data_IF_366414412589
#
_entry.id   IF_366414412589
#
_cell.length_a   1.000
_cell.length_b   1.000
_cell.length_c   1.000
_cell.angle_alpha   90.00
_cell.angle_beta   90.00
_cell.angle_gamma   90.00
#
_symmetry.space_group_name_H-M   'P 1'
#
loop_
_entity.id
_entity.type
_entity.pdbx_description
1 polymer ?
#
# COMPACT_ATOMS: atom_id res chain seq x y z
N UNK A 1 -23.82 5.82 -2.70
CA UNK A 1 -23.09 6.09 -4.40
C UNK A 1 -23.40 8.06 -4.22
N UNK A 2 -22.92 8.56 -4.59
CA UNK A 2 -22.56 9.87 -4.54
C UNK A 2 -23.62 10.48 -5.40
N UNK A 3 -24.56 11.53 -5.96
CA UNK A 3 -25.73 11.77 -6.09
C UNK A 3 -25.89 13.43 -6.10
N UNK A 4 -24.62 13.61 -7.57
CA UNK A 4 -24.32 15.16 -8.26
C UNK A 4 -25.15 14.64 -9.59
N UNK A 5 -25.27 16.06 -10.41
CA UNK A 5 -25.70 16.12 -11.77
C UNK A 5 -24.75 16.18 -12.75
N UNK A 6 -24.57 15.18 -13.97
CA UNK A 6 -23.69 14.79 -15.05
C UNK A 6 -22.95 16.60 -15.11
N UNK A 7 -24.08 18.01 -15.44
CA UNK A 7 -23.27 18.84 -15.03
C UNK A 7 -21.80 19.50 -13.79
N UNK A 8 -22.51 19.55 -13.01
CA UNK A 8 -21.61 19.11 -11.65
C UNK A 8 -20.77 18.58 -11.84
N UNK A 9 -20.53 17.39 -11.96
CA UNK A 9 -19.90 16.01 -12.10
C UNK A 9 -18.30 16.73 -12.77
N UNK A 10 -19.26 17.30 -14.01
CA UNK A 10 -18.24 17.98 -15.49
C UNK A 10 -17.18 18.93 -14.85
N UNK A 11 -17.67 20.07 -14.17
CA UNK A 11 -17.37 21.17 -13.04
C UNK A 11 -16.51 20.56 -12.28
N UNK A 12 -16.80 19.33 -11.29
CA UNK A 12 -15.81 18.85 -10.36
C UNK A 12 -14.77 18.61 -11.29
N UNK A 13 -14.77 17.66 -12.16
CA UNK A 13 -13.28 16.93 -13.01
C UNK A 13 -12.47 18.53 -13.22
N UNK A 14 -12.93 19.39 -14.34
CA UNK A 14 -12.48 20.28 -14.10
C UNK A 14 -11.43 21.34 -13.32
N UNK A 15 -12.48 21.30 -12.25
CA UNK A 15 -11.94 21.96 -11.22
C UNK A 15 -10.09 21.17 -10.57
N UNK A 16 -11.20 19.97 -10.47
CA UNK A 16 -9.62 19.09 -10.28
C UNK A 16 -8.42 19.00 -10.90
N UNK A 17 -8.66 18.76 -12.25
CA UNK A 17 -7.30 19.22 -13.06
C UNK A 17 -6.84 20.63 -13.25
N UNK A 18 -8.24 21.53 -12.73
CA UNK A 18 -6.66 22.75 -12.94
C UNK A 18 -6.19 22.97 -11.76
N UNK A 19 -6.26 22.28 -10.83
CA UNK A 19 -5.37 22.34 -8.98
C UNK A 19 -4.37 21.05 -9.26
N UNK A 20 -4.39 20.25 -10.27
CA UNK A 20 -3.40 19.13 -10.84
C UNK A 20 -3.23 19.09 -12.08
N UNK A 21 -2.29 20.34 -12.12
CA UNK A 21 -2.37 19.57 -14.22
C UNK A 21 -1.15 19.04 -14.41
N UNK A 22 -0.52 19.06 -13.42
CA UNK A 22 0.66 17.90 -13.45
C UNK A 22 0.01 15.94 -13.84
N UNK A 23 -0.80 15.49 -13.25
CA UNK A 23 -1.91 14.75 -13.39
C UNK A 23 -2.52 14.35 -14.83
N UNK A 24 -3.04 15.50 -15.54
CA UNK A 24 -3.33 15.57 -16.80
C UNK A 24 -2.79 15.62 -17.61
N UNK A 25 -0.92 16.40 -17.68
CA UNK A 25 -0.07 16.24 -17.92
C UNK A 25 0.46 14.54 -18.49
N UNK A 26 0.75 13.66 -17.28
CA UNK A 26 0.96 12.72 -17.41
C UNK A 26 0.48 11.66 -17.83
N UNK A 27 -1.11 11.85 -17.79
CA UNK A 27 -2.08 10.80 -18.42
C UNK A 27 -2.16 11.01 -19.73
N UNK A 28 -1.79 12.08 -20.47
CA UNK A 28 -1.78 12.57 -21.77
C UNK A 28 -0.51 11.95 -22.49
N UNK A 29 0.41 12.33 -21.96
CA UNK A 29 1.78 11.64 -21.89
C UNK A 29 1.69 10.27 -22.01
N UNK A 30 1.57 9.49 -21.63
CA UNK A 30 1.21 8.16 -21.30
C UNK A 30 0.03 7.51 -22.63
N UNK A 31 -1.02 8.33 -22.86
CA UNK A 31 -1.18 7.95 -24.17
C UNK A 31 -0.79 8.12 -25.75
N UNK A 32 -0.31 9.36 -25.67
CA UNK A 32 0.84 9.81 -26.26
C UNK A 32 2.36 8.31 -26.96
N UNK A 33 2.65 8.06 -25.49
CA UNK A 33 3.61 7.08 -25.34
C UNK A 33 3.12 5.81 -26.26
N UNK A 34 2.06 5.21 -25.82
CA UNK A 34 1.38 3.85 -26.41
C UNK A 34 1.08 3.96 -27.59
N UNK A 35 0.57 5.19 -28.08
CA UNK A 35 -0.21 5.47 -29.51
C UNK A 35 1.65 4.84 -30.47
N UNK A 36 2.67 5.71 -29.45
CA UNK A 36 4.00 5.48 -30.17
C UNK A 36 4.38 4.37 -30.71
N UNK A 37 4.76 3.64 -29.26
CA UNK A 37 5.76 2.25 -28.76
C UNK A 37 4.60 1.25 -28.99
N UNK A 38 3.46 1.36 -28.66
CA UNK A 38 2.27 -0.04 -28.76
C UNK A 38 2.27 -0.72 -27.63
N UNK A 39 3.12 0.03 -26.56
CA UNK A 39 2.99 -0.60 -25.32
C UNK A 39 3.44 0.06 -24.03
N UNK A 40 3.27 -0.24 -22.84
CA UNK A 40 3.51 0.11 -21.52
C UNK A 40 4.42 -0.54 -21.05
N UNK A 41 5.36 -0.29 -20.16
CA UNK A 41 6.86 -0.46 -19.52
C UNK A 41 6.73 0.26 -17.94
N UNK A 42 6.39 -0.90 -17.06
CA UNK A 42 6.48 -0.51 -15.28
C UNK A 42 8.05 -0.05 -15.32
N UNK A 43 8.25 0.62 -14.19
CA UNK A 43 9.84 0.42 -13.78
C UNK A 43 10.14 -0.66 -13.21
N UNK A 44 10.07 -1.70 -13.11
CA UNK A 44 10.36 -2.61 -13.06
C UNK A 44 11.11 -3.65 -14.81
N UNK A 45 10.22 -2.97 -15.88
CA UNK A 45 10.48 -3.50 -17.13
C UNK A 45 9.77 -4.12 -17.46
N UNK A 46 8.40 -4.31 -16.51
CA UNK A 46 7.64 -5.45 -17.13
C UNK A 46 6.48 -4.34 -18.07
N UNK A 47 6.70 -5.14 -19.66
CA UNK A 47 5.70 -4.64 -20.21
C UNK A 47 4.12 -4.71 -20.66
N UNK A 48 3.30 -4.19 -20.67
CA UNK A 48 2.30 -4.28 -21.12
C UNK A 48 1.72 -3.97 -22.76
N UNK A 49 1.68 -4.97 -23.78
CA UNK A 49 1.15 -4.50 -24.83
C UNK A 49 -0.04 -3.93 -24.99
N UNK A 50 -0.10 -3.31 -26.14
CA UNK A 50 -1.32 -2.78 -26.45
C UNK A 50 -1.38 -2.62 -27.91
N UNK A 51 -1.36 -3.55 -28.83
CA UNK A 51 -1.35 -3.33 -29.96
C UNK A 51 -2.79 -2.81 -30.65
N UNK A 52 -4.42 -2.79 -30.13
CA UNK A 52 -5.46 -1.99 -30.10
C UNK A 52 -5.16 -0.56 -30.29
N UNK A 53 -4.35 0.20 -30.14
CA UNK A 53 -3.61 1.24 -30.40
C UNK A 53 -3.54 1.94 -32.11
N UNK A 54 -3.40 0.66 -32.83
CA UNK A 54 -2.98 0.81 -34.12
C UNK A 54 -4.28 0.16 -35.01
N UNK A 55 -5.76 0.31 -34.39
CA UNK A 55 -6.92 -0.30 -34.66
C UNK A 55 -7.17 0.89 -35.79
N UNK A 56 -7.75 0.68 -36.63
CA UNK A 56 -8.97 1.66 -37.15
C UNK A 56 -10.42 1.96 -36.47
N UNK A 57 -10.45 0.96 -35.55
CA UNK A 57 -11.78 1.09 -34.60
C UNK A 57 -11.69 1.98 -33.86
N UNK A 58 -12.02 3.13 -33.71
CA UNK A 58 -11.89 4.72 -32.70
C UNK A 58 -12.69 4.06 -30.98
N UNK A 59 -13.10 3.65 -31.08
CA UNK A 59 -13.74 2.63 -29.81
C UNK A 59 -12.73 1.96 -29.31
N UNK A 60 -12.13 1.47 -29.91
CA UNK A 60 -11.66 0.44 -29.67
C UNK A 60 -9.98 0.59 -28.69
N UNK A 61 -9.98 1.93 -29.92
CA UNK A 61 -8.22 2.54 -29.30
C UNK A 61 -8.83 3.63 -28.04
N UNK A 62 -10.05 3.77 -27.54
CA UNK A 62 -10.35 4.90 -27.08
C UNK A 62 -10.29 3.99 -25.25
N UNK A 63 -10.59 2.85 -25.92
CA UNK A 63 -11.14 1.49 -24.62
C UNK A 63 -9.68 1.45 -23.98
N UNK A 64 -8.63 1.07 -24.70
CA UNK A 64 -7.35 0.81 -24.83
C UNK A 64 -6.54 1.46 -24.21
N UNK A 65 -7.06 2.84 -24.65
CA UNK A 65 -5.64 4.23 -23.69
C UNK A 65 -6.73 4.16 -22.75
N UNK A 66 -8.09 4.14 -22.17
CA UNK A 66 -8.27 4.14 -20.43
C UNK A 66 -7.91 3.37 -19.89
N UNK A 67 -7.38 1.93 -20.28
CA UNK A 67 -6.66 0.99 -19.90
C UNK A 67 -5.32 1.24 -19.49
N UNK A 68 -4.74 2.12 -19.91
CA UNK A 68 -3.39 2.64 -20.04
C UNK A 68 -3.05 3.45 -19.53
N UNK A 69 -4.15 4.49 -18.79
CA UNK A 69 -3.94 5.35 -18.04
C UNK A 69 -3.54 5.11 -16.55
N UNK A 70 -4.25 3.82 -15.99
CA UNK A 70 -3.97 2.89 -14.59
C UNK A 70 -2.94 2.57 -14.59
N UNK A 71 -2.64 1.53 -15.62
CA UNK A 71 -0.96 0.88 -15.71
C UNK A 71 0.17 1.34 -15.00
N UNK A 72 0.74 2.81 -14.65
CA UNK A 72 1.81 3.17 -14.46
C UNK A 72 1.55 2.91 -12.71
N UNK A 73 0.16 3.51 -12.12
CA UNK A 73 0.09 2.96 -10.85
C UNK A 73 -0.50 1.68 -10.18
N UNK A 74 -1.12 1.14 -11.02
CA UNK A 74 -1.34 -0.38 -10.46
C UNK A 74 -0.37 -1.44 -10.92
N UNK A 75 0.65 -1.01 -11.90
CA UNK A 75 1.85 -1.93 -12.19
C UNK A 75 2.63 -1.60 -10.84
N UNK A 76 2.65 -0.57 -10.67
CA UNK A 76 3.75 0.10 -9.46
C UNK A 76 3.46 -0.37 -8.09
N UNK A 77 2.18 -0.43 -8.02
CA UNK A 77 1.39 -0.73 -6.30
C UNK A 77 1.74 -2.62 -6.15
N UNK A 78 1.30 -3.04 -7.54
CA UNK A 78 1.51 -4.79 -7.86
C UNK A 78 3.02 -5.11 -7.44
N UNK A 79 3.99 -4.15 -8.79
CA UNK A 79 5.67 -4.78 -8.35
C UNK A 79 5.52 -4.73 -6.80
N UNK A 80 5.55 -3.40 -6.12
CA UNK A 80 6.29 -3.20 -5.25
C UNK A 80 5.76 -4.37 -4.13
N UNK A 81 4.60 -4.48 -3.64
CA UNK A 81 4.03 -5.04 -2.73
C UNK A 81 4.32 -6.97 -3.22
N UNK A 82 4.88 -7.01 -4.46
CA UNK A 82 4.78 -8.70 -4.75
C UNK A 82 6.23 -8.62 -4.27
N UNK A 83 7.12 -7.68 -4.71
CA UNK A 83 8.87 -7.36 -4.19
C UNK A 83 8.81 -7.66 -2.75
N UNK A 84 8.27 -6.83 -2.01
CA UNK A 84 7.78 -6.74 -0.26
C UNK A 84 7.47 -8.11 0.10
N UNK A 85 6.49 -8.93 -0.85
CA UNK A 85 6.02 -10.55 -0.23
C UNK A 85 7.05 -11.28 -0.80
N UNK A 86 8.13 -11.69 -1.68
CA UNK A 86 9.30 -12.09 -1.98
C UNK A 86 10.13 -12.11 -0.58
N UNK A 87 10.54 -10.67 -0.16
CA UNK A 87 11.61 -10.34 0.91
C UNK A 87 10.77 -10.80 2.27
N UNK A 88 9.44 -10.60 2.38
CA UNK A 88 9.29 -10.87 3.82
C UNK A 88 9.16 -12.59 4.04
N UNK A 89 8.48 -13.03 3.16
CA UNK A 89 8.81 -14.59 2.60
C UNK A 89 10.06 -15.44 2.62
N UNK A 90 11.23 -14.88 2.55
CA UNK A 90 12.15 -15.24 2.45
C UNK A 90 12.96 -15.07 3.50
N UNK A 91 12.76 -13.85 4.56
CA UNK A 91 13.28 -13.55 5.99
C UNK A 91 12.82 -14.40 6.60
N UNK A 92 11.08 -14.75 6.78
CA UNK A 92 10.32 -15.41 7.57
C UNK A 92 10.96 -16.81 7.65
N UNK A 93 11.46 -17.33 6.40
CA UNK A 93 11.40 -18.76 6.14
C UNK A 93 13.06 -18.83 6.29
N UNK A 94 14.10 -18.09 6.57
CA UNK A 94 15.24 -18.14 7.13
C UNK A 94 15.29 -18.12 8.23
N UNK A 95 14.44 -17.37 9.21
CA UNK A 95 14.69 -17.80 10.52
C UNK A 95 13.37 -18.59 11.01
N UNK A 96 12.84 -19.44 10.36
CA UNK A 96 12.72 -20.55 10.83
C UNK A 96 11.22 -20.50 11.26
N UNK A 97 10.51 -19.42 10.67
CA UNK A 97 8.77 -19.35 11.26
C UNK A 97 8.09 -19.79 10.89
N UNK A 98 6.89 -20.14 12.36
CA UNK A 98 5.83 -21.18 12.08
C UNK A 98 4.92 -20.67 11.02
N UNK A 99 4.35 -19.63 10.52
CA UNK A 99 3.69 -18.31 10.44
C UNK A 99 3.88 -18.69 8.81
N UNK A 100 2.96 -18.13 8.17
CA UNK A 100 2.77 -18.36 6.46
C UNK A 100 1.38 -17.11 6.01
N UNK A 101 2.59 -16.69 4.72
CA UNK A 101 1.75 -15.56 3.77
C UNK A 101 0.58 -16.41 3.48
N UNK A 102 -0.72 -15.56 3.49
CA UNK A 102 -1.85 -16.55 3.19
C UNK A 102 -2.57 -16.26 1.73
N UNK A 103 -2.12 -14.66 1.40
CA UNK A 103 -2.89 -14.14 0.40
C UNK A 103 -2.68 -12.78 -0.03
N UNK A 104 -2.30 -12.43 -1.19
CA UNK A 104 -2.34 -10.58 -1.30
C UNK A 104 -3.72 -10.26 -1.91
N UNK A 105 -4.66 -8.83 -1.29
CA UNK A 105 -5.90 -8.25 -1.69
C UNK A 105 -4.97 -7.28 -2.21
N UNK A 106 -5.17 -6.69 -3.37
CA UNK A 106 -4.70 -5.72 -4.05
C UNK A 106 -3.15 -5.28 -3.32
N UNK A 107 -2.92 -4.38 -2.71
CA UNK A 107 -2.11 -3.83 -1.82
C UNK A 107 -1.66 -4.28 -0.54
N UNK A 108 -2.41 -5.21 -0.13
CA UNK A 108 -2.32 -5.74 1.30
C UNK A 108 -1.50 -7.24 1.30
N UNK A 109 -0.78 -7.24 2.34
CA UNK A 109 -0.34 -9.22 2.45
C UNK A 109 -0.99 -9.49 3.73
N UNK A 110 -1.54 -10.72 3.47
CA UNK A 110 -2.21 -11.37 5.03
C UNK A 110 -1.68 -12.61 5.08
N UNK A 111 -1.11 -12.53 6.37
CA UNK A 111 -0.49 -13.45 7.33
C UNK A 111 -1.09 -14.55 8.10
N UNK A 112 -1.42 -15.80 8.09
CA UNK A 112 -1.48 -16.37 9.22
C UNK A 112 -0.57 -16.95 10.01
N UNK A 113 -0.61 -16.25 11.38
CA UNK A 113 0.48 -15.64 12.35
C UNK A 113 -0.10 -17.00 13.57
N UNK A 114 1.43 -17.76 14.01
CA UNK A 114 1.72 -18.18 15.21
C UNK A 114 1.28 -17.53 16.21
N UNK A 115 0.54 -17.28 17.06
CA UNK A 115 0.68 -16.69 18.55
C UNK A 115 1.85 -15.61 18.96
N UNK A 116 2.59 -16.46 19.46
CA UNK A 116 3.93 -16.08 19.52
C UNK A 116 4.95 -15.32 18.36
N UNK A 117 4.74 -15.48 17.61
CA UNK A 117 5.27 -14.56 16.05
C UNK A 117 4.69 -13.30 15.87
N UNK A 118 3.43 -13.06 16.37
CA UNK A 118 2.76 -12.13 15.58
C UNK A 118 3.83 -10.48 15.38
N UNK A 119 4.05 -10.15 16.68
CA UNK A 119 4.74 -9.10 16.48
C UNK A 119 5.34 -9.06 15.95
N UNK A 120 6.31 -10.01 15.60
CA UNK A 120 8.13 -9.87 14.87
C UNK A 120 7.02 -10.38 13.03
N UNK A 121 6.46 -11.09 13.28
CA UNK A 121 6.25 -10.76 11.58
C UNK A 121 5.73 -9.83 11.06
N UNK A 122 4.99 -8.83 11.91
CA UNK A 122 4.43 -7.49 11.87
C UNK A 122 5.60 -6.37 11.68
N UNK A 123 6.41 -6.57 12.35
CA UNK A 123 7.42 -5.71 12.89
C UNK A 123 8.75 -5.84 11.11
N UNK A 124 8.25 -7.03 11.01
CA UNK A 124 9.36 -7.78 9.49
C UNK A 124 8.84 -6.98 8.37
N UNK A 125 7.33 -7.65 8.35
CA UNK A 125 6.42 -6.63 6.86
C UNK A 125 6.45 -5.70 7.15
N UNK A 126 6.13 -4.51 8.16
CA UNK A 126 6.48 -3.22 8.06
C UNK A 126 7.63 -2.74 7.70
N UNK A 127 9.13 -3.15 8.31
CA UNK A 127 10.14 -2.52 8.04
C UNK A 127 10.23 -3.00 6.26
N UNK A 128 9.96 -4.25 6.04
CA UNK A 128 10.24 -4.10 4.40
C UNK A 128 9.34 -3.64 3.59
N UNK A 129 8.28 -3.26 3.80
CA UNK A 129 7.52 -2.69 3.15
C UNK A 129 7.58 -1.27 3.12
N UNK A 130 7.68 -0.81 3.92
CA UNK A 130 8.55 0.74 4.20
C UNK A 130 9.85 1.45 3.64
N UNK A 131 10.40 0.29 3.61
CA UNK A 131 12.09 0.36 3.17
C UNK A 131 12.52 -0.47 1.77
N UNK A 132 11.22 -0.65 1.49
CA UNK A 132 11.68 -1.39 0.14
C UNK A 132 12.49 -1.16 -1.07
N UNK A 133 13.14 0.49 -1.14
CA UNK A 133 13.61 0.59 -2.23
C UNK A 133 15.28 0.47 -2.29
N UNK A 134 15.48 0.25 -0.48
CA UNK A 134 16.76 -0.08 0.06
C UNK A 134 17.08 -1.58 -0.01
N UNK A 135 15.87 -2.29 0.43
CA UNK A 135 15.96 -3.84 0.59
C UNK A 135 15.77 -4.66 -0.64
N UNK A 136 14.98 -3.76 -2.04
CA UNK A 136 15.24 -4.41 -3.24
C UNK A 136 15.98 -4.91 -3.99
N UNK A 137 17.29 -4.57 -3.80
CA UNK A 137 18.08 -5.17 -4.41
C UNK A 137 18.40 -6.68 -4.88
N UNK A 138 18.10 -7.70 -3.40
CA UNK A 138 18.21 -8.81 -3.26
C UNK A 138 17.03 -9.39 -3.76
N UNK A 139 15.90 -8.68 -4.77
CA UNK A 139 14.72 -9.38 -5.71
C UNK A 139 15.14 -8.78 -7.04
N UNK A 140 15.26 -7.96 -6.83
CA UNK A 140 15.42 -7.52 -8.35
C UNK A 140 16.53 -5.86 -8.57
N UNK A 141 17.66 -6.59 -9.02
CA UNK A 141 18.95 -5.49 -9.03
C UNK A 141 18.72 -4.73 -10.17
N UNK A 142 19.35 -3.44 -9.75
CA UNK A 142 19.13 -2.20 -10.77
C UNK A 142 17.72 -1.43 -11.18
N UNK A 143 16.77 -1.09 -10.17
CA UNK A 143 15.57 -0.47 -10.15
C UNK A 143 16.18 0.91 -9.57
N UNK A 144 15.78 1.84 -10.38
CA UNK A 144 15.77 2.94 -10.43
C UNK A 144 14.25 3.56 -9.79
N UNK A 145 14.86 4.31 -8.22
CA UNK A 145 13.84 4.46 -7.25
C UNK A 145 13.86 6.03 -7.40
N UNK A 146 14.53 6.68 -8.04
CA UNK A 146 14.45 7.84 -8.27
C UNK A 146 13.65 8.74 -7.88
N UNK A 147 12.57 8.08 -8.88
CA UNK A 147 11.12 8.63 -9.26
C UNK A 147 10.02 8.44 -8.38
N UNK A 148 10.34 7.79 -6.81
CA UNK A 148 9.60 7.69 -5.79
C UNK A 148 10.15 8.76 -5.21
N UNK A 149 9.15 10.12 -5.06
CA UNK A 149 9.56 11.53 -4.23
C UNK A 149 8.73 10.83 -2.95
N UNK A 150 7.74 10.05 -2.48
CA UNK A 150 6.90 10.03 -1.16
C UNK A 150 6.97 8.70 -0.71
N UNK A 151 7.65 8.57 0.71
CA UNK A 151 7.90 7.67 1.70
C UNK A 151 6.19 6.58 1.45
N UNK A 152 6.77 5.13 1.55
CA UNK A 152 5.67 4.54 1.59
C UNK A 152 5.23 4.36 2.96
N UNK A 153 4.38 4.29 2.97
CA UNK A 153 3.49 3.49 4.77
C UNK A 153 2.85 2.41 4.94
N UNK A 154 3.56 1.83 5.52
CA UNK A 154 2.18 0.33 5.86
C UNK A 154 1.60 0.44 6.87
N UNK A 155 0.41 0.39 7.21
CA UNK A 155 -0.47 -0.06 8.04
C UNK A 155 -0.62 -1.50 8.47
N UNK A 156 -0.38 -2.00 9.54
CA UNK A 156 -0.40 -3.32 9.82
C UNK A 156 -1.59 -3.39 11.12
N UNK A 157 -2.68 -4.31 10.42
CA UNK A 157 -3.38 -4.31 11.07
C UNK A 157 -3.42 -6.25 11.75
N UNK A 158 -3.86 -6.24 12.87
CA UNK A 158 -3.66 -7.88 13.44
C UNK A 158 -5.46 -8.00 14.23
N UNK A 159 -5.66 -9.34 14.16
CA UNK A 159 -7.02 -10.14 14.77
C UNK A 159 -7.32 -11.16 14.71
N UNK A 160 -7.62 -11.96 15.59
CA UNK A 160 -8.33 -13.25 14.95
C UNK A 160 -8.91 -14.27 13.84
N UNK A 161 -10.00 -12.71 13.70
CA UNK A 161 -10.21 -13.28 12.23
C UNK A 161 -10.43 -11.96 11.43
N UNK A 162 -10.79 -11.81 10.22
CA UNK A 162 -10.64 -10.69 9.59
C UNK A 162 -11.94 -9.70 9.89
N UNK A 163 -12.79 -9.89 10.30
CA UNK A 163 -13.86 -8.18 10.88
C UNK A 163 -12.77 -7.62 12.25
N UNK A 164 -12.92 -8.60 13.30
CA UNK A 164 -11.93 -8.05 14.48
C UNK A 164 -10.68 -8.03 14.07
N UNK A 165 -10.18 -7.12 13.24
CA UNK A 165 -8.34 -7.05 13.16
C UNK A 165 -8.43 -5.56 13.99
N UNK A 166 -7.59 -5.16 14.29
CA UNK A 166 -6.90 -3.71 15.05
C UNK A 166 -5.77 -3.42 14.88
N UNK A 167 -6.06 -1.73 13.94
CA UNK A 167 -4.56 -1.17 13.66
C UNK A 167 -3.69 -1.68 14.74
N UNK A 168 -2.25 -1.57 14.45
CA UNK A 168 -1.35 -1.90 15.48
C UNK A 168 -0.13 -1.46 14.87
N UNK A 169 0.83 -0.54 15.57
CA UNK A 169 2.50 -0.36 15.18
C UNK A 169 3.29 -1.25 15.65
N UNK A 170 4.04 -1.98 15.04
CA UNK A 170 5.04 -2.78 15.83
C UNK A 170 5.96 -2.55 16.79
N UNK A 171 6.57 -1.49 16.14
CA UNK A 171 7.60 -0.43 16.86
C UNK A 171 7.06 0.18 18.22
N UNK A 172 5.43 0.08 18.45
CA UNK A 172 5.10 0.79 19.73
C UNK A 172 4.82 -0.49 20.54
N UNK A 173 5.28 -1.45 20.76
CA UNK A 173 4.99 -2.62 21.74
C UNK A 173 6.42 -2.57 22.46
N UNK A 174 6.08 -2.26 23.87
CA UNK A 174 7.59 -3.06 24.65
C UNK A 174 6.68 -4.17 25.64
N UNK A 175 7.31 -5.12 26.10
CA UNK A 175 7.03 -6.16 26.72
C UNK A 175 7.16 -5.75 28.40
N UNK A 176 5.71 -5.28 29.03
CA UNK A 176 5.53 -4.61 30.21
C UNK A 176 5.57 -3.36 30.64
N UNK A 177 4.96 -2.50 30.19
CA UNK A 177 4.64 -1.34 30.54
C UNK A 177 3.16 -1.03 30.44
N UNK A 178 2.91 -0.44 31.71
CA UNK A 178 1.51 0.40 31.81
C UNK A 178 1.28 1.86 31.07
N UNK A 179 0.32 1.75 29.61
CA UNK A 179 0.57 3.17 29.08
C UNK A 179 -0.18 4.45 29.87
N UNK A 180 0.24 5.39 30.02
CA UNK A 180 -0.11 7.08 30.19
C UNK A 180 -0.02 7.43 29.51
N UNK A 181 -1.53 8.35 29.01
CA UNK A 181 -1.17 9.27 28.51
C UNK A 181 -1.38 9.53 26.82
N UNK A 182 -2.13 10.53 26.27
CA UNK A 182 -3.00 11.21 25.15
C UNK A 182 -2.19 10.85 23.51
N UNK A 183 -2.69 10.96 23.07
CA UNK A 183 -2.47 10.39 21.40
C UNK A 183 -1.80 11.54 20.72
N UNK A 184 -1.62 12.96 20.78
CA UNK A 184 -0.93 13.71 20.27
C UNK A 184 -0.48 14.65 21.53
N UNK A 185 1.39 15.32 21.54
CA UNK A 185 1.88 16.15 22.08
C UNK A 185 2.26 17.35 21.75
N UNK A 186 1.89 18.60 22.18
CA UNK A 186 2.26 19.66 21.50
C UNK A 186 4.15 19.63 22.22
N UNK A 187 4.74 20.00 21.67
CA UNK A 187 6.43 19.98 21.75
C UNK A 187 6.91 21.52 22.50
N UNK A 188 8.30 21.44 22.64
CA UNK A 188 8.38 23.02 23.55
C UNK A 188 8.50 23.97 22.06
N UNK A 189 8.46 23.41 20.83
CA UNK A 189 8.85 24.17 20.22
C UNK A 189 6.88 25.03 19.58
N UNK A 190 6.04 24.32 19.82
CA UNK A 190 4.45 24.56 19.42
C UNK A 190 4.24 23.65 18.47
N UNK A 191 4.59 21.99 17.84
CA UNK A 191 4.64 21.80 17.12
C UNK A 191 3.81 20.42 17.43
N UNK A 192 3.53 19.84 16.73
CA UNK A 192 2.32 18.63 17.27
C UNK A 192 3.16 17.37 16.79
N UNK A 193 3.39 16.44 17.63
CA UNK A 193 4.02 15.13 17.44
C UNK A 193 3.42 14.35 17.97
N UNK A 194 3.37 13.17 17.48
CA UNK A 194 2.74 11.89 17.89
C UNK A 194 2.94 11.56 18.93
N UNK A 195 2.44 11.04 20.54
CA UNK A 195 2.74 10.73 21.80
C UNK A 195 2.22 9.86 21.74
N UNK A 196 2.41 8.61 21.29
CA UNK A 196 2.10 7.12 21.48
C UNK A 196 3.07 7.04 22.50
N UNK A 197 3.05 6.09 23.87
CA UNK A 197 3.46 5.35 24.23
C UNK A 197 3.31 4.23 23.59
N UNK A 198 4.12 2.65 24.32
CA UNK A 198 3.53 1.38 23.59
C UNK A 198 2.29 1.06 24.01
N UNK A 199 1.46 0.69 22.99
CA UNK A 199 0.60 -0.66 23.55
C UNK A 199 0.67 -1.64 23.97
N UNK A 200 0.80 -1.77 25.37
CA UNK A 200 1.33 -3.19 25.85
C UNK A 200 0.35 -3.94 25.14
N UNK A 201 1.08 -5.78 24.91
CA UNK A 201 0.85 -6.80 24.23
C UNK A 201 -0.49 -7.00 25.14
N UNK A 202 -0.41 -7.02 26.39
CA UNK A 202 -2.05 -7.38 27.25
C UNK A 202 -3.13 -6.37 26.90
N UNK A 203 -3.03 -5.41 26.62
CA UNK A 203 -4.06 -4.12 26.42
C UNK A 203 -4.41 -4.37 24.91
N UNK A 204 -3.54 -4.58 24.34
CA UNK A 204 -3.70 -5.02 22.55
C UNK A 204 -4.79 -6.50 22.33
N UNK A 205 -4.35 -7.37 23.53
CA UNK A 205 -5.03 -8.44 23.07
C UNK A 205 -6.34 -8.19 23.95
N UNK A 206 -6.92 -7.62 24.88
CA UNK A 206 -7.87 -7.10 25.65
C UNK A 206 -8.87 -6.14 24.45
N UNK A 207 -8.31 -5.44 23.45
CA UNK A 207 -8.82 -5.14 22.43
C UNK A 207 -9.56 -5.50 21.22
N UNK A 208 -9.21 -6.28 20.93
CA UNK A 208 -9.13 -7.78 20.42
C UNK A 208 -10.12 -8.42 20.39
N UNK A 209 -10.15 -8.75 21.61
CA UNK A 209 -11.17 -10.23 22.48
C UNK A 209 -12.77 -9.23 22.44
N UNK A 210 -12.38 -7.88 22.71
CA UNK A 210 -13.60 -6.56 23.23
C UNK A 210 -14.62 -6.62 21.26
N UNK A 211 -13.88 -6.62 20.92
CA UNK A 211 -14.21 -6.46 19.39
C UNK A 211 -14.77 -7.64 18.85
N UNK A 212 -14.37 -8.78 18.75
CA UNK A 212 -14.55 -10.06 18.61
C UNK A 212 -16.10 -10.53 19.04
N UNK A 213 -16.32 -10.23 20.69
CA UNK A 213 -17.53 -10.40 21.17
C UNK A 213 -18.66 -9.66 20.43
N UNK A 214 -18.36 -8.32 20.45
CA UNK A 214 -19.37 -7.15 19.62
C UNK A 214 -19.76 -7.55 18.39
N UNK A 215 -18.96 -8.20 17.62
CA UNK A 215 -19.53 -9.08 15.99
C UNK A 215 -19.90 -9.87 16.39
N UNK A 216 -19.54 -10.79 17.51
CA UNK A 216 -20.40 -12.19 17.72
C UNK A 216 -22.32 -11.82 17.99
N UNK A 217 -22.17 -10.81 18.75
CA UNK A 217 -23.67 -10.64 19.19
C UNK A 217 -24.39 -9.79 18.35
#
# INVERSE_FOLDING_TARGET
GIHVTVEETTSLIEQFFAVRPGLKKGMDATKDAVRKDGFLESFTGRRRRVPEVFSEDHELVARALRQCINFPEQSGASDMTLMALVLIHRIMKNEGMKSKIVLTVHDSIVFDCHVDEVLEVGAIAKEVMENLPTLSEEVLSGIDWSWLKVPIRADIEMGYSWGSMVPFEPHTVQEGGESDDEMYREDDEGEWEIAREPVNVDELWEQMAFKAEKEAA
#
